data_IF_445130477716
#
_entry.id   IF_445130477716
#
_cell.length_a   1.000
_cell.length_b   1.000
_cell.length_c   1.000
_cell.angle_alpha   90.00
_cell.angle_beta   90.00
_cell.angle_gamma   90.00
#
_symmetry.space_group_name_H-M   'P 1'
#
loop_
_entity.id
_entity.type
_entity.pdbx_description
1 polymer ?
#
# COMPACT_ATOMS: atom_id res chain seq x y z
N UNK A 1 -15.03 21.85 4.40
CA UNK A 1 -15.17 20.46 5.52
C UNK A 1 -14.26 21.29 6.82
N UNK A 2 -14.40 21.53 8.13
CA UNK A 2 -13.30 22.12 9.14
C UNK A 2 -12.82 20.66 9.77
N UNK A 3 -11.43 20.34 9.73
CA UNK A 3 -11.04 19.58 9.96
C UNK A 3 -10.37 19.47 11.40
N UNK A 4 -11.08 18.14 12.20
CA UNK A 4 -10.89 18.44 13.99
C UNK A 4 -10.00 17.47 14.09
N UNK A 5 -10.09 17.00 15.49
CA UNK A 5 -8.79 15.96 16.22
C UNK A 5 -9.60 14.33 15.70
N UNK A 6 -10.79 14.38 15.78
CA UNK A 6 -11.75 13.34 15.51
C UNK A 6 -11.45 12.60 14.26
N UNK A 7 -11.52 13.29 12.77
CA UNK A 7 -11.32 12.61 11.70
C UNK A 7 -10.08 12.37 11.66
N UNK A 8 -8.87 12.86 12.17
CA UNK A 8 -7.42 12.93 11.88
C UNK A 8 -7.18 11.24 12.74
N UNK A 9 -7.93 10.99 13.79
CA UNK A 9 -7.85 10.03 14.87
C UNK A 9 -8.55 8.96 13.79
N UNK A 10 -9.61 9.07 13.07
CA UNK A 10 -10.49 7.90 12.36
C UNK A 10 -9.25 7.92 11.01
N UNK A 11 -9.01 8.88 10.62
CA UNK A 11 -7.93 8.29 9.25
C UNK A 11 -6.70 7.60 9.98
N UNK A 12 -5.72 8.02 11.20
CA UNK A 12 -4.71 6.91 11.56
C UNK A 12 -5.18 5.78 12.12
N UNK A 13 -6.73 4.99 12.53
CA UNK A 13 -6.83 4.14 13.41
C UNK A 13 -6.58 3.45 11.58
N UNK A 14 -7.60 3.93 10.58
CA UNK A 14 -8.11 3.11 9.35
C UNK A 14 -6.95 2.78 8.79
N UNK A 15 -5.85 3.77 8.32
CA UNK A 15 -4.66 3.27 7.75
C UNK A 15 -3.92 2.29 8.36
N UNK A 16 -3.17 2.21 9.82
CA UNK A 16 -2.90 1.59 10.55
C UNK A 16 -3.95 -0.07 10.40
N UNK A 17 -4.90 0.23 10.01
CA UNK A 17 -5.62 -1.58 9.89
C UNK A 17 -5.30 -1.84 8.86
N UNK A 18 -5.30 -0.99 7.89
CA UNK A 18 -6.03 -1.27 6.17
C UNK A 18 -3.84 -1.72 5.61
N UNK A 19 -3.50 -1.26 6.42
CA UNK A 19 -1.55 -1.39 6.00
C UNK A 19 -1.36 -2.74 6.35
N UNK A 20 -1.84 -3.20 7.82
CA UNK A 20 -1.94 -4.66 8.12
C UNK A 20 -2.09 -5.90 8.10
N UNK A 21 -3.90 -5.43 6.68
CA UNK A 21 -4.10 -6.18 6.27
C UNK A 21 -4.24 -6.14 5.31
N UNK A 22 -3.06 -6.06 4.48
CA UNK A 22 -2.89 -6.32 3.16
C UNK A 22 -3.81 -5.23 2.13
N UNK A 23 -4.99 -4.20 2.71
CA UNK A 23 -5.80 -4.17 2.25
C UNK A 23 -5.25 -2.40 1.26
N UNK A 24 -4.54 -2.79 0.51
CA UNK A 24 -3.98 -1.72 -0.41
C UNK A 24 -4.39 -0.89 -1.12
N UNK A 25 -5.73 -1.45 -2.11
CA UNK A 25 -6.83 -0.09 -2.03
C UNK A 25 -7.44 0.85 -0.91
N UNK A 26 -7.75 0.02 -0.27
CA UNK A 26 -8.62 1.41 1.19
C UNK A 26 -6.75 1.71 1.38
N UNK A 27 -5.65 1.63 1.39
CA UNK A 27 -4.23 2.62 1.75
C UNK A 27 -4.13 3.42 0.58
N UNK A 28 -4.61 3.25 -0.43
CA UNK A 28 -4.23 4.22 -1.52
C UNK A 28 -5.78 5.61 -1.24
N UNK A 29 -6.85 5.28 -0.77
CA UNK A 29 -7.80 5.62 -0.84
C UNK A 29 -7.98 6.76 0.49
N UNK A 30 -7.22 5.96 1.65
CA UNK A 30 -6.98 6.84 3.22
C UNK A 30 -5.39 7.83 2.63
N UNK A 31 -4.77 7.24 1.79
CA UNK A 31 -3.52 8.53 1.56
C UNK A 31 -4.07 9.12 0.87
N UNK A 32 -5.29 9.59 -0.26
CA UNK A 32 -5.59 10.54 -0.87
C UNK A 32 -6.37 11.71 0.04
N UNK A 33 -7.47 11.02 1.05
CA UNK A 33 -8.00 11.68 2.11
C UNK A 33 -7.12 12.27 3.29
N UNK A 34 -5.67 11.65 3.77
CA UNK A 34 -4.83 12.46 3.98
C UNK A 34 -4.49 13.58 3.78
N UNK A 35 -3.77 13.12 2.03
CA UNK A 35 -3.79 14.30 1.56
C UNK A 35 -4.04 15.47 1.35
N UNK A 36 -5.22 15.53 0.49
CA UNK A 36 -6.60 16.70 0.78
C UNK A 36 -6.73 17.29 2.28
N UNK A 37 -6.98 16.84 3.45
CA UNK A 37 -7.02 16.95 4.41
C UNK A 37 -5.80 17.83 5.20
N UNK A 38 -4.59 17.49 4.57
CA UNK A 38 -3.33 18.34 4.89
C UNK A 38 -3.05 19.45 4.09
N UNK A 39 -3.44 19.69 3.09
CA UNK A 39 -3.72 20.91 1.99
C UNK A 39 -4.70 21.72 2.37
N UNK A 40 -5.60 21.11 3.39
CA UNK A 40 -6.80 22.60 4.28
C UNK A 40 -6.21 22.75 5.43
N UNK A 41 -5.31 22.08 6.09
CA UNK A 41 -4.81 22.32 7.30
C UNK A 41 -3.16 23.44 7.12
N UNK A 42 -2.48 23.15 5.63
CA UNK A 42 -1.59 24.07 5.15
C UNK A 42 -2.22 25.66 4.84
N UNK A 43 -3.25 25.81 4.65
CA UNK A 43 -4.26 27.18 4.84
C UNK A 43 -4.58 27.59 6.12
N UNK A 44 -4.55 26.57 7.18
CA UNK A 44 -5.07 27.25 8.51
C UNK A 44 -3.69 26.60 9.89
N UNK A 45 -3.24 27.18 9.63
CA UNK A 45 -1.94 27.29 10.85
C UNK A 45 -2.10 27.49 12.14
N UNK A 46 -2.94 27.84 12.68
CA UNK A 46 -3.42 28.16 13.79
C UNK A 46 -4.32 26.84 13.81
N UNK A 47 -4.96 26.25 13.23
CA UNK A 47 -5.77 25.33 13.89
C UNK A 47 -4.89 23.78 13.43
N UNK A 48 -3.77 24.37 12.45
CA UNK A 48 -2.68 22.95 12.63
C UNK A 48 -2.29 22.89 13.75
N UNK A 49 -1.71 23.74 14.40
CA UNK A 49 -0.88 23.57 15.79
C UNK A 49 -1.83 23.36 16.80
N UNK A 50 -2.96 23.55 16.86
CA UNK A 50 -3.97 22.99 17.88
C UNK A 50 -3.84 21.47 17.76
N UNK A 51 -4.13 20.97 16.40
CA UNK A 51 -4.02 19.41 16.00
C UNK A 51 -2.51 18.73 15.73
N UNK A 52 -1.28 19.64 16.43
CA UNK A 52 -0.33 18.87 16.30
C UNK A 52 0.06 17.67 16.60
N UNK A 53 -0.50 17.57 17.67
CA UNK A 53 -0.61 15.99 18.80
C UNK A 53 -1.01 14.97 17.39
N UNK A 54 -2.51 14.99 17.21
CA UNK A 54 -2.57 14.02 16.27
C UNK A 54 -2.05 14.19 15.12
N UNK A 55 -1.32 15.04 14.35
CA UNK A 55 -0.70 15.17 13.11
C UNK A 55 0.15 14.18 13.19
N UNK A 56 1.34 14.51 13.86
CA UNK A 56 2.36 13.65 14.39
C UNK A 56 2.01 12.15 14.38
N UNK A 57 0.94 11.56 15.59
CA UNK A 57 0.87 10.65 15.47
C UNK A 57 0.14 9.61 13.93
N UNK A 58 -0.37 10.80 13.29
CA UNK A 58 -1.23 10.21 11.75
C UNK A 58 0.11 10.11 10.90
N UNK A 59 1.54 10.95 10.86
CA UNK A 59 2.45 10.66 10.37
C UNK A 59 3.24 9.59 10.49
N UNK A 60 3.31 9.01 12.12
CA UNK A 60 4.34 8.23 12.35
C UNK A 60 3.80 6.63 11.16
N UNK A 61 2.13 6.30 11.72
CA UNK A 61 1.31 5.83 11.18
C UNK A 61 1.40 5.44 9.59
N UNK A 62 1.78 6.58 9.19
CA UNK A 62 2.00 7.22 7.66
C UNK A 62 2.70 6.25 6.81
N UNK A 63 4.07 6.38 7.67
CA UNK A 63 5.28 5.95 7.15
C UNK A 63 5.17 4.77 7.66
N UNK A 64 4.66 3.96 8.61
CA UNK A 64 4.79 2.83 8.60
C UNK A 64 4.37 2.11 7.56
N UNK A 65 3.30 2.35 6.92
CA UNK A 65 2.31 1.83 5.79
C UNK A 65 3.22 2.28 4.50
N UNK A 66 3.75 2.97 4.28
CA UNK A 66 4.67 3.77 3.40
C UNK A 66 5.88 2.43 3.39
N UNK A 67 6.60 2.13 4.37
CA UNK A 67 7.54 0.88 4.90
C UNK A 67 7.13 -0.25 4.49
N UNK A 68 5.42 -1.15 4.42
CA UNK A 68 4.95 -1.61 4.92
C UNK A 68 4.76 -2.14 2.63
N UNK A 69 4.49 -1.20 2.36
CA UNK A 69 4.24 -1.08 0.60
C UNK A 69 5.37 -1.01 -0.21
N UNK A 70 6.21 -0.62 0.58
CA UNK A 70 8.09 -1.25 -0.09
C UNK A 70 8.13 -2.63 0.01
N UNK A 71 8.12 -3.16 1.09
CA UNK A 71 8.38 -4.33 1.21
C UNK A 71 7.69 -5.72 0.31
N UNK A 72 5.99 -5.13 0.77
CA UNK A 72 5.26 -6.10 -0.21
C UNK A 72 5.43 -6.00 -2.29
N UNK A 73 6.10 -4.34 -2.46
CA UNK A 73 6.39 -4.40 -3.47
C UNK A 73 7.90 -5.24 -4.12
N UNK A 74 8.40 -4.86 -3.37
CA UNK A 74 9.53 -5.97 -3.14
C UNK A 74 9.24 -7.60 -3.24
N UNK A 75 8.31 -8.07 -2.27
CA UNK A 75 7.87 -9.46 -2.66
C UNK A 75 7.20 -9.83 -3.81
N UNK A 76 6.08 -8.98 -4.23
CA UNK A 76 5.44 -9.38 -5.55
C UNK A 76 6.48 -9.10 -6.30
N UNK A 77 7.88 -8.33 -6.99
CA UNK A 77 8.62 -8.23 -7.46
C UNK A 77 9.63 -9.67 -7.68
N UNK A 78 9.40 -10.08 -6.24
CA UNK A 78 10.59 -11.97 -6.61
C UNK A 78 9.46 -12.72 -6.86
N UNK A 79 8.21 -12.38 -6.21
CA UNK A 79 7.50 -13.34 -6.93
C UNK A 79 7.39 -13.49 -8.42
N UNK A 80 7.17 -12.40 -9.40
CA UNK A 80 6.77 -12.36 -10.21
C UNK A 80 7.95 -12.77 -11.15
N UNK A 81 9.09 -12.44 -10.44
CA UNK A 81 10.76 -13.01 -11.07
C UNK A 81 10.72 -14.42 -11.33
N UNK A 82 9.86 -14.93 -10.32
CA UNK A 82 10.15 -16.54 -10.18
C UNK A 82 9.33 -17.14 -11.29
N UNK A 83 7.85 -16.68 -11.06
CA UNK A 83 6.89 -16.87 -12.28
C UNK A 83 7.81 -17.16 -13.66
N UNK A 84 8.26 -16.03 -13.77
CA UNK A 84 8.88 -15.75 -15.44
C UNK A 84 9.95 -16.86 -15.48
N UNK A 85 10.65 -17.08 -14.71
CA UNK A 85 11.57 -18.11 -14.44
C UNK A 85 10.85 -19.55 -14.52
N UNK A 86 9.68 -19.88 -14.29
CA UNK A 86 9.17 -21.10 -14.01
C UNK A 86 8.25 -21.25 -15.67
N UNK A 87 8.20 -19.60 -16.44
CA UNK A 87 7.74 -19.72 -17.52
C UNK A 87 8.37 -20.78 -18.43
N UNK A 88 9.95 -20.52 -18.00
CA UNK A 88 10.80 -21.27 -19.46
C UNK A 88 10.30 -22.78 -18.91
N UNK A 89 10.26 -23.36 -17.84
CA UNK A 89 9.79 -24.45 -17.52
C UNK A 89 8.18 -25.08 -18.19
N UNK A 90 7.36 -23.80 -18.70
CA UNK A 90 6.44 -23.81 -19.07
C UNK A 90 6.77 -24.27 -20.79
N UNK A 91 8.03 -23.70 -21.41
CA UNK A 91 8.32 -23.75 -22.74
C UNK A 91 8.74 -25.08 -23.24
N UNK A 92 9.54 -25.58 -21.72
CA UNK A 92 9.93 -27.30 -21.34
C UNK A 92 8.78 -28.25 -22.14
N UNK A 93 7.74 -27.62 -21.17
CA UNK A 93 6.40 -28.52 -21.92
C UNK A 93 5.87 -28.56 -23.41
N UNK A 94 6.54 -27.39 -23.69
CA UNK A 94 5.91 -27.25 -25.44
C UNK A 94 7.13 -28.27 -26.16
N UNK A 95 8.63 -28.01 -25.36
CA UNK A 95 9.32 -29.06 -26.13
C UNK A 95 9.30 -30.40 -26.01
N UNK A 96 8.51 -30.93 -24.55
CA UNK A 96 8.62 -32.16 -24.39
C UNK A 96 7.12 -32.69 -25.44
N UNK A 97 6.23 -31.96 -25.83
CA UNK A 97 5.25 -32.19 -26.43
C UNK A 97 5.90 -32.50 -28.38
N UNK A 98 6.35 -31.29 -28.51
CA UNK A 98 7.03 -31.69 -29.67
C UNK A 98 8.17 -32.43 -29.51
N UNK A 99 8.86 -33.14 -28.61
CA UNK A 99 9.27 -34.08 -28.79
C UNK A 99 8.82 -35.38 -28.59
N UNK A 100 7.83 -35.56 -28.78
CA UNK A 100 6.63 -36.72 -28.94
C UNK A 100 6.55 -37.37 -27.56
N UNK A 101 6.50 -36.79 -26.16
CA UNK A 101 6.10 -37.37 -25.20
C UNK A 101 4.47 -37.46 -24.50
N UNK A 102 3.53 -37.44 -25.88
CA UNK A 102 2.05 -37.98 -25.77
C UNK A 102 2.00 -39.12 -27.09
N UNK A 103 3.08 -40.15 -26.55
CA UNK A 103 2.05 -40.94 -27.76
C UNK A 103 0.86 -41.58 -26.91
N UNK A 104 -0.18 -41.52 -27.95
CA UNK A 104 -1.27 -41.85 -27.63
C UNK A 104 -2.27 -42.41 -26.28
#
# INVERSE_FOLDING_TARGET
>A
MKVNNTQIRQLTVQLNQSYKRKEWQAVRKIDKEIYTMLADLKGQPAVAESLRRDILQLKKVHLAAMTACEIEKEHLGQMLAKFQNQREGVSEYQQVEMAGGFIR
#
